data_IF_202317785444
#
_entry.id   IF_202317785444
#
_cell.length_a   1.000
_cell.length_b   1.000
_cell.length_c   1.000
_cell.angle_alpha   90.00
_cell.angle_beta   90.00
_cell.angle_gamma   90.00
#
_symmetry.space_group_name_H-M   'P 1'
#
loop_
_entity.id
_entity.type
_entity.pdbx_description
1 polymer ?
#
# COMPACT_ATOMS: atom_id res chain seq x y z
N UNK A 1 6.15 -10.28 18.96
CA UNK A 1 7.19 -9.72 19.46
C UNK A 1 7.80 -10.12 20.72
N UNK A 2 6.59 -9.44 21.85
CA UNK A 2 6.82 -9.67 23.09
C UNK A 2 7.20 -10.91 23.68
N UNK A 3 6.27 -11.76 23.23
CA UNK A 3 6.45 -13.23 23.77
C UNK A 3 7.88 -14.10 22.91
N UNK A 4 8.49 -13.01 22.17
CA UNK A 4 10.32 -13.67 21.72
C UNK A 4 11.52 -12.79 22.45
N UNK A 5 10.81 -11.97 23.80
CA UNK A 5 11.52 -11.26 23.93
C UNK A 5 12.13 -9.83 23.29
N UNK A 6 11.17 -9.63 22.64
CA UNK A 6 11.40 -7.98 21.69
C UNK A 6 10.80 -6.88 22.11
N UNK A 7 11.27 -6.07 22.89
CA UNK A 7 10.39 -4.81 23.18
C UNK A 7 10.52 -3.76 22.24
N UNK A 8 11.98 -3.67 21.45
CA UNK A 8 11.84 -2.50 20.36
C UNK A 8 11.74 -2.96 19.03
N UNK A 9 11.17 -2.24 17.84
CA UNK A 9 11.43 -2.48 16.78
C UNK A 9 12.72 -2.29 16.55
N UNK A 10 13.79 -2.27 17.07
CA UNK A 10 15.22 -2.13 16.58
C UNK A 10 15.50 -3.99 17.09
N UNK A 11 14.83 -4.49 17.95
CA UNK A 11 15.74 -5.61 18.37
C UNK A 11 15.23 -6.50 16.97
N UNK A 12 14.15 -6.52 16.01
CA UNK A 12 14.21 -7.47 15.04
C UNK A 12 15.66 -7.04 13.97
N UNK A 13 16.29 -6.19 14.02
CA UNK A 13 17.40 -6.08 13.12
C UNK A 13 18.54 -7.13 12.86
N UNK A 14 19.47 -7.06 14.31
CA UNK A 14 19.85 -8.28 14.05
C UNK A 14 19.55 -9.72 13.39
N UNK A 15 18.12 -10.02 14.05
CA UNK A 15 17.45 -11.19 13.35
C UNK A 15 17.36 -11.53 11.87
N UNK A 16 16.74 -10.19 11.08
CA UNK A 16 16.97 -9.95 9.81
C UNK A 16 18.24 -10.47 9.28
N UNK A 17 19.42 -9.95 9.41
CA UNK A 17 20.72 -9.26 9.88
C UNK A 17 21.60 -10.91 9.20
N UNK A 18 20.93 -11.44 10.63
CA UNK A 18 21.43 -13.24 10.68
C UNK A 18 20.77 -14.24 9.60
N UNK A 19 19.81 -13.90 8.72
CA UNK A 19 19.13 -14.39 7.87
C UNK A 19 19.71 -13.82 6.37
N UNK A 20 20.66 -12.87 6.14
CA UNK A 20 21.05 -12.34 5.16
C UNK A 20 20.42 -11.60 4.71
N UNK A 21 19.25 -10.49 5.33
CA UNK A 21 18.23 -10.03 4.86
C UNK A 21 18.53 -8.54 5.96
N UNK A 22 18.77 -7.24 5.18
CA UNK A 22 19.30 -5.86 5.70
C UNK A 22 18.22 -4.81 5.32
N UNK A 23 17.80 -4.62 6.54
CA UNK A 23 17.00 -3.44 5.96
C UNK A 23 17.49 -2.21 7.17
N UNK A 24 17.28 -1.28 7.01
CA UNK A 24 17.70 0.09 8.24
C UNK A 24 16.73 0.12 8.73
N UNK A 25 17.00 0.50 10.34
CA UNK A 25 16.26 1.07 11.69
C UNK A 25 14.68 1.62 11.16
N UNK A 26 14.58 2.39 10.30
CA UNK A 26 13.54 2.96 9.96
C UNK A 26 12.74 2.25 8.99
N UNK A 27 13.01 1.25 8.22
CA UNK A 27 12.74 0.16 7.47
C UNK A 27 12.09 -0.80 7.96
N UNK A 28 12.88 -1.04 9.54
CA UNK A 28 11.80 -2.08 10.26
C UNK A 28 10.97 -1.64 11.19
N UNK A 29 11.08 -0.31 11.53
CA UNK A 29 10.08 0.81 12.27
C UNK A 29 8.80 0.35 11.71
N UNK A 30 9.17 0.93 10.34
CA UNK A 30 7.56 0.63 8.92
C UNK A 30 7.04 -0.11 9.12
N UNK A 31 7.66 -1.25 9.21
CA UNK A 31 7.15 -2.74 9.13
C UNK A 31 6.15 -3.33 10.31
N UNK A 32 6.84 -3.01 11.21
CA UNK A 32 5.86 -3.13 12.82
C UNK A 32 4.85 -1.95 12.98
N UNK A 33 5.17 -0.73 12.75
CA UNK A 33 3.86 0.39 13.12
C UNK A 33 3.08 0.47 11.52
N UNK A 34 3.15 0.13 11.02
CA UNK A 34 2.48 0.73 9.16
C UNK A 34 2.38 -0.69 8.61
N UNK A 35 0.95 -1.01 8.09
CA UNK A 35 0.12 -1.51 7.37
C UNK A 35 0.95 -1.68 6.01
N UNK A 36 1.70 -2.31 5.47
CA UNK A 36 2.91 -2.26 4.44
C UNK A 36 1.78 -2.46 3.15
N UNK A 37 1.97 -1.99 1.95
CA UNK A 37 1.09 -2.18 0.76
C UNK A 37 1.75 -3.12 0.02
N UNK A 38 3.16 -3.01 0.33
CA UNK A 38 4.33 -4.24 -0.29
C UNK A 38 5.23 -4.77 -0.06
N UNK A 39 5.10 -5.82 0.48
CA UNK A 39 5.96 -6.79 1.04
C UNK A 39 7.05 -7.65 0.56
N UNK A 40 8.15 -8.10 0.70
CA UNK A 40 8.94 -8.91 0.16
C UNK A 40 8.72 -10.53 0.69
N UNK A 41 8.51 -11.29 -0.21
CA UNK A 41 8.42 -12.84 0.41
C UNK A 41 9.64 -13.21 1.25
N UNK A 42 10.46 -12.87 1.19
CA UNK A 42 11.90 -13.22 1.57
C UNK A 42 11.57 -12.77 3.35
N UNK A 43 11.25 -10.88 3.28
CA UNK A 43 11.29 -10.82 4.92
C UNK A 43 9.87 -11.68 5.38
N UNK A 44 8.66 -12.09 4.59
CA UNK A 44 7.60 -12.90 5.13
C UNK A 44 8.14 -13.71 5.89
N UNK A 45 8.82 -14.38 4.49
CA UNK A 45 9.42 -15.94 5.40
C UNK A 45 10.00 -15.49 6.50
N UNK A 46 11.20 -14.94 7.00
CA UNK A 46 11.65 -14.47 7.98
C UNK A 46 11.33 -13.82 8.60
N UNK A 47 10.39 -12.82 8.92
CA UNK A 47 8.87 -12.75 9.78
C UNK A 47 8.65 -14.23 10.71
N UNK A 48 7.57 -15.14 9.71
CA UNK A 48 7.46 -16.44 10.15
C UNK A 48 8.66 -17.60 10.68
N UNK A 49 10.03 -17.50 10.75
CA UNK A 49 11.05 -18.10 11.13
C UNK A 49 11.24 -17.28 12.50
N UNK A 50 11.36 -16.33 12.66
CA UNK A 50 11.67 -15.57 13.61
C UNK A 50 10.40 -15.25 14.97
N UNK A 51 9.39 -16.05 14.64
CA UNK A 51 8.25 -15.87 15.23
C UNK A 51 7.52 -16.86 15.62
N UNK A 52 7.84 -18.00 14.88
CA UNK A 52 7.62 -19.45 15.05
C UNK A 52 6.02 -19.60 14.81
N UNK A 53 5.82 -18.66 13.41
CA UNK A 53 4.45 -18.25 13.14
C UNK A 53 4.29 -18.55 11.39
N UNK A 54 3.18 -19.20 11.23
CA UNK A 54 2.61 -19.42 10.01
C UNK A 54 2.00 -18.08 9.11
N UNK A 55 1.83 -18.05 8.16
CA UNK A 55 1.67 -16.66 7.29
C UNK A 55 0.42 -15.70 7.39
N UNK A 56 -0.47 -17.24 7.91
CA UNK A 56 -1.92 -17.12 8.37
C UNK A 56 -2.12 -15.90 9.25
N UNK A 57 -1.07 -16.22 10.06
CA UNK A 57 -1.18 -15.50 11.89
C UNK A 57 -0.72 -14.09 11.59
N UNK A 58 0.07 -13.62 10.67
CA UNK A 58 0.51 -12.36 10.23
C UNK A 58 -0.38 -11.84 9.54
N UNK A 59 -0.95 -12.02 8.27
CA UNK A 59 -1.92 -11.50 7.30
C UNK A 59 -3.06 -11.92 7.53
N UNK A 60 -3.89 -11.01 7.88
CA UNK A 60 -5.57 -11.34 8.15
C UNK A 60 -6.23 -11.02 6.87
N UNK A 61 -6.44 -12.04 6.10
CA UNK A 61 -7.07 -11.77 5.24
C UNK A 61 -8.76 -11.79 5.72
N UNK A 62 -9.44 -10.78 4.81
CA UNK A 62 -11.08 -10.60 5.01
C UNK A 62 -11.28 -10.23 3.83
N UNK A 63 -12.48 -10.85 3.01
CA UNK A 63 -13.26 -10.33 1.96
C UNK A 63 -13.65 -8.74 2.70
N UNK A 64 -13.02 -7.76 1.83
CA UNK A 64 -13.39 -6.63 1.98
C UNK A 64 -14.14 -6.46 0.37
N UNK A 65 -15.66 -6.28 0.21
CA UNK A 65 -16.29 -5.67 -0.62
C UNK A 65 -15.65 -4.71 -1.30
N UNK A 66 -14.29 -4.23 -2.03
CA UNK A 66 -13.92 -2.73 -2.53
C UNK A 66 -14.95 -1.97 -2.96
N UNK A 67 -15.61 -1.13 -2.66
CA UNK A 67 -16.11 0.15 -3.65
C UNK A 67 -15.70 0.00 -4.59
N UNK A 68 -16.37 -0.03 -6.00
CA UNK A 68 -16.53 0.31 -7.41
C UNK A 68 -15.82 1.61 -6.95
N UNK A 69 -14.11 1.78 -7.93
CA UNK A 69 -13.60 2.77 -8.49
C UNK A 69 -14.68 3.81 -9.02
N UNK A 70 -14.98 5.10 -8.23
CA UNK A 70 -15.32 6.29 -9.14
C UNK A 70 -14.93 5.99 -10.18
N UNK A 71 -15.75 6.12 -11.15
CA UNK A 71 -15.43 5.82 -12.84
C UNK A 71 -16.34 7.02 -12.96
N UNK A 72 -15.84 8.49 -13.87
CA UNK A 72 -16.68 9.78 -14.04
C UNK A 72 -18.01 9.30 -14.86
N UNK A 73 -18.38 8.10 -15.32
CA UNK A 73 -19.32 7.17 -15.68
C UNK A 73 -20.63 6.99 -14.97
N UNK A 74 -21.03 6.40 -14.10
CA UNK A 74 -21.53 6.51 -12.82
C UNK A 74 -22.67 7.54 -12.83
N UNK A 75 -23.36 7.41 -13.24
CA UNK A 75 -24.86 8.60 -12.73
C UNK A 75 -24.56 10.16 -12.91
N UNK A 76 -23.74 10.24 -13.84
CA UNK A 76 -23.77 11.96 -14.30
C UNK A 76 -24.91 11.88 -15.33
N UNK A 77 -26.19 12.90 -15.41
CA UNK A 77 -27.02 13.54 -16.13
C UNK A 77 -25.97 14.16 -17.78
N UNK A 78 -25.65 13.06 -19.01
CA UNK A 78 -24.69 12.95 -19.81
C UNK A 78 -25.91 14.46 -20.92
N UNK A 79 -25.17 15.72 -20.07
CA UNK A 79 -25.36 17.15 -20.67
C UNK A 79 -24.68 16.64 -22.41
N UNK A 80 -25.50 16.62 -23.72
CA UNK A 80 -24.61 17.04 -24.38
C UNK A 80 -23.95 18.25 -25.19
N UNK A 81 -22.80 18.43 -24.84
CA UNK A 81 -22.01 19.51 -24.96
C UNK A 81 -22.32 20.13 -26.30
N UNK A 82 -22.49 19.49 -27.50
CA UNK A 82 -23.43 19.74 -28.65
C UNK A 82 -24.02 20.47 -28.45
N UNK A 83 -25.59 20.64 -27.97
CA UNK A 83 -26.52 20.98 -27.85
C UNK A 83 -26.16 22.61 -26.78
N UNK A 84 -25.72 22.32 -25.22
CA UNK A 84 -25.24 23.12 -24.46
C UNK A 84 -23.77 24.11 -24.64
N UNK A 85 -22.74 23.97 -25.45
CA UNK A 85 -21.93 24.87 -25.40
C UNK A 85 -21.42 25.02 -27.54
N UNK A 86 -21.91 25.72 -27.95
CA UNK A 86 -20.95 26.11 -29.52
C UNK A 86 -20.35 27.24 -29.16
N UNK A 87 -18.87 26.33 -29.31
CA UNK A 87 -17.31 27.29 -29.75
C UNK A 87 -17.59 28.40 -30.53
N UNK A 88 -16.92 29.47 -29.73
CA UNK A 88 -17.06 30.52 -30.67
C UNK A 88 -16.27 30.90 -31.39
N UNK A 89 -15.70 31.55 -32.42
CA UNK A 89 -15.08 31.35 -33.62
C UNK A 89 -13.88 32.80 -32.95
N UNK A 90 -12.45 31.81 -33.02
CA UNK A 90 -11.89 32.73 -32.65
C UNK A 90 -11.57 33.58 -33.93
N UNK A 91 -11.03 35.05 -33.09
CA UNK A 91 -10.47 36.43 -34.09
C UNK A 91 -9.04 36.34 -33.68
N UNK A 92 -8.24 35.84 -34.97
CA UNK A 92 -7.09 36.23 -35.12
C UNK A 92 -6.70 37.74 -35.56
N UNK A 93 -6.29 38.07 -34.49
CA UNK A 93 -5.44 40.02 -35.10
C UNK A 93 -3.68 39.47 -36.01
N UNK A 94 -4.03 40.18 -37.24
CA UNK A 94 -2.61 39.97 -37.86
C UNK A 94 -1.75 41.07 -37.02
N UNK A 95 -0.62 40.69 -36.83
CA UNK A 95 0.85 41.39 -35.94
C UNK A 95 0.85 42.74 -36.26
#
# INVERSE_FOLDING_TARGET
MAAHGMFAATDLEPQFVDRGIKLSSVQVWRLVTQTPERLSLRVLSALCDIFECTPAELIATRAENAAPRKTSTADAEVVDLATSVRPKRARIRPE
#
